data_IF_644047568472
#
_entry.id   IF_644047568472
#
_cell.length_a   1.000
_cell.length_b   1.000
_cell.length_c   1.000
_cell.angle_alpha   90.00
_cell.angle_beta   90.00
_cell.angle_gamma   90.00
#
_symmetry.space_group_name_H-M   'P 1'
#
loop_
_entity.id
_entity.type
_entity.pdbx_description
1 polymer ?
#
# COMPACT_ATOMS: atom_id res chain seq x y z
N UNK A 1 -21.30 -7.09 -5.21
CA UNK A 1 -20.54 -7.38 -6.80
C UNK A 1 -21.56 -6.55 -7.82
N UNK A 2 -21.78 -5.49 -7.88
CA UNK A 2 -21.83 -4.79 -9.52
C UNK A 2 -21.55 -5.29 -10.97
N UNK A 3 -22.54 -6.07 -11.18
CA UNK A 3 -22.02 -6.17 -12.46
C UNK A 3 -23.08 -5.60 -13.23
N UNK A 4 -22.58 -4.55 -13.63
CA UNK A 4 -23.79 -3.74 -13.90
C UNK A 4 -23.39 -3.26 -15.53
N UNK A 5 -24.00 -4.06 -16.89
CA UNK A 5 -24.54 -3.31 -18.40
C UNK A 5 -24.70 -2.16 -18.47
N UNK A 6 -23.88 -1.53 -18.81
CA UNK A 6 -24.19 -0.37 -20.22
C UNK A 6 -24.43 -0.09 -21.52
N UNK A 7 -23.74 -0.70 -21.76
CA UNK A 7 -23.43 -1.17 -23.29
C UNK A 7 -23.68 -2.63 -24.01
N UNK A 8 -24.60 -2.91 -24.71
CA UNK A 8 -23.94 -4.30 -25.85
C UNK A 8 -23.48 -4.49 -26.11
N UNK A 9 -22.41 -5.18 -26.76
CA UNK A 9 -20.94 -5.45 -27.13
C UNK A 9 -20.63 -7.14 -27.40
N UNK A 10 -20.32 -7.42 -28.77
CA UNK A 10 -19.90 -8.33 -29.46
C UNK A 10 -18.20 -8.84 -28.73
N UNK A 11 -18.36 -9.87 -28.22
CA UNK A 11 -16.87 -10.65 -28.22
C UNK A 11 -16.27 -11.47 -28.81
N UNK A 12 -15.28 -11.84 -29.23
CA UNK A 12 -14.61 -12.56 -30.65
C UNK A 12 -14.49 -13.97 -28.82
N UNK A 13 -14.08 -15.06 -29.22
CA UNK A 13 -14.23 -16.33 -28.29
C UNK A 13 -12.67 -16.08 -27.90
N UNK A 14 -12.17 -15.30 -28.45
CA UNK A 14 -10.36 -15.25 -27.78
C UNK A 14 -10.77 -13.98 -26.55
N UNK A 15 -11.80 -12.77 -26.88
CA UNK A 15 -11.42 -11.51 -25.88
C UNK A 15 -12.51 -12.84 -24.57
N UNK A 16 -13.45 -13.39 -24.65
CA UNK A 16 -14.69 -13.80 -23.81
C UNK A 16 -13.33 -15.07 -23.03
N UNK A 17 -12.59 -15.85 -23.68
CA UNK A 17 -11.34 -16.67 -23.00
C UNK A 17 -10.22 -15.43 -22.01
N UNK A 18 -9.93 -14.32 -22.07
CA UNK A 18 -9.31 -13.44 -21.71
C UNK A 18 -10.04 -12.72 -20.48
N UNK A 19 -11.36 -12.41 -20.59
CA UNK A 19 -11.97 -12.05 -19.64
C UNK A 19 -12.69 -12.90 -18.85
N UNK A 20 -12.72 -14.22 -19.18
CA UNK A 20 -12.76 -15.24 -18.07
C UNK A 20 -11.50 -15.72 -17.26
N UNK A 21 -10.67 -15.47 -17.78
CA UNK A 21 -9.35 -15.21 -16.81
C UNK A 21 -9.23 -14.40 -15.77
N UNK A 22 -9.81 -13.00 -16.51
CA UNK A 22 -9.55 -12.23 -15.40
C UNK A 22 -10.21 -11.70 -14.39
N UNK A 23 -11.93 -12.42 -14.48
CA UNK A 23 -12.90 -12.48 -13.46
C UNK A 23 -12.28 -13.59 -12.61
N UNK A 24 -11.51 -14.67 -12.86
CA UNK A 24 -11.07 -15.68 -11.82
C UNK A 24 -9.67 -15.18 -11.29
N UNK A 25 -8.58 -14.01 -11.48
CA UNK A 25 -8.03 -13.82 -11.09
C UNK A 25 -7.97 -12.62 -10.07
N UNK A 26 -9.50 -11.65 -10.88
CA UNK A 26 -9.55 -10.68 -9.62
C UNK A 26 -10.76 -10.99 -8.70
N UNK A 27 -10.80 -12.12 -8.66
CA UNK A 27 -12.15 -12.60 -8.10
C UNK A 27 -11.69 -13.50 -6.94
N UNK A 28 -9.88 -14.28 -7.21
CA UNK A 28 -9.02 -14.56 -6.24
C UNK A 28 -8.79 -13.62 -5.37
N UNK A 29 -8.00 -12.65 -5.64
CA UNK A 29 -7.26 -11.21 -5.07
C UNK A 29 -8.80 -10.32 -4.04
N UNK A 30 -9.82 -10.38 -5.11
CA UNK A 30 -10.70 -9.72 -3.62
C UNK A 30 -10.84 -10.56 -2.70
N UNK A 31 -11.46 -11.90 -3.19
CA UNK A 31 -11.38 -12.76 -1.87
C UNK A 31 -9.99 -12.88 -0.28
N UNK A 32 -9.13 -12.04 -0.88
CA UNK A 32 -7.69 -12.02 0.02
C UNK A 32 -8.10 -10.69 0.46
N UNK A 33 -9.32 -9.67 -0.34
CA UNK A 33 -9.16 -9.08 0.59
C UNK A 33 -8.99 -7.59 -0.15
N UNK A 34 -8.03 -7.69 -1.82
CA UNK A 34 -7.48 -6.78 -2.62
C UNK A 34 -8.33 -6.22 -3.71
N UNK A 35 -8.63 -5.47 -4.14
CA UNK A 35 -8.70 -4.71 -5.98
C UNK A 35 -7.18 -4.71 -6.67
N UNK A 36 -7.72 -4.95 -7.76
CA UNK A 36 -6.31 -4.57 -8.74
C UNK A 36 -6.31 -3.38 -9.69
N UNK A 37 -5.22 -2.73 -10.21
CA UNK A 37 -5.16 -1.68 -11.37
C UNK A 37 -5.46 -2.78 -12.34
N UNK A 38 -5.57 -2.00 -13.68
CA UNK A 38 -5.63 -2.62 -14.99
C UNK A 38 -4.16 -3.14 -15.36
N UNK A 39 -2.51 -2.57 -14.55
CA UNK A 39 -0.97 -2.82 -14.89
C UNK A 39 -1.35 -3.52 -13.96
N UNK A 40 -1.87 -3.74 -12.84
CA UNK A 40 -1.27 -5.15 -11.76
C UNK A 40 -2.32 -6.66 -12.59
N UNK A 41 -3.23 -6.41 -13.13
CA UNK A 41 -3.91 -7.41 -13.67
C UNK A 41 -3.27 -8.04 -15.02
N UNK A 42 -2.50 -7.25 -15.78
CA UNK A 42 -1.41 -7.43 -16.78
C UNK A 42 -0.33 -8.15 -16.33
N UNK A 43 0.03 -7.59 -15.20
CA UNK A 43 1.26 -8.39 -14.59
C UNK A 43 0.90 -10.11 -14.36
N UNK A 44 -0.12 -10.45 -13.80
CA UNK A 44 -0.78 -11.18 -12.96
C UNK A 44 -0.82 -12.47 -14.39
N UNK A 45 -1.32 -11.72 -15.72
CA UNK A 45 -1.38 -12.49 -17.11
C UNK A 45 -0.07 -13.02 -17.56
N UNK A 46 0.75 -12.18 -17.45
CA UNK A 46 2.32 -12.57 -17.89
C UNK A 46 2.90 -13.57 -16.92
N UNK A 47 2.18 -13.40 -15.52
CA UNK A 47 3.42 -14.38 -14.63
C UNK A 47 2.86 -15.42 -14.86
N UNK A 48 1.32 -15.82 -15.25
CA UNK A 48 0.96 -16.66 -15.61
C UNK A 48 0.55 -17.39 -17.32
N UNK A 49 1.89 -16.93 -17.57
CA UNK A 49 2.16 -17.07 -19.30
C UNK A 49 1.20 -16.98 -19.89
N UNK A 50 0.29 -16.06 -19.23
CA UNK A 50 -1.58 -16.05 -20.40
C UNK A 50 -1.20 -14.76 -21.71
N UNK A 51 -0.13 -14.01 -21.60
CA UNK A 51 0.53 -12.97 -22.30
C UNK A 51 1.63 -12.83 -22.33
N UNK A 52 2.37 -12.57 -23.13
CA UNK A 52 3.80 -12.17 -23.27
C UNK A 52 4.10 -10.95 -23.23
N UNK A 53 5.25 -10.67 -21.95
CA UNK A 53 5.37 -9.12 -21.46
C UNK A 53 5.86 -8.13 -22.57
N UNK A 54 4.62 -7.81 -23.13
CA UNK A 54 4.72 -6.70 -24.60
C UNK A 54 3.78 -5.57 -24.16
N UNK A 55 3.94 -4.41 -24.50
CA UNK A 55 3.06 -3.22 -24.22
C UNK A 55 2.32 -3.22 -25.65
N UNK A 56 2.20 -3.93 -26.42
CA UNK A 56 1.07 -4.40 -27.58
C UNK A 56 0.11 -4.90 -27.02
N UNK A 57 0.34 -5.70 -25.74
CA UNK A 57 -0.23 -7.03 -25.02
C UNK A 57 -1.09 -5.68 -23.80
N UNK A 58 -0.29 -5.48 -23.16
CA UNK A 58 -0.84 -4.66 -22.68
C UNK A 58 -2.19 -3.31 -22.42
N UNK A 59 -2.12 -2.47 -23.93
CA UNK A 59 -3.29 -2.06 -24.69
C UNK A 59 -4.36 -2.88 -24.73
N UNK A 60 -3.81 -4.43 -25.49
CA UNK A 60 -5.16 -4.84 -26.40
C UNK A 60 -5.91 -5.42 -24.82
N UNK A 61 -5.19 -5.75 -23.68
CA UNK A 61 -5.66 -5.85 -22.22
C UNK A 61 -6.79 -5.18 -21.50
N UNK A 62 -6.03 -3.97 -21.79
CA UNK A 62 -6.64 -3.11 -21.37
C UNK A 62 -7.97 -2.51 -22.31
N UNK A 63 -7.99 -2.45 -23.26
CA UNK A 63 -9.41 -2.70 -24.62
C UNK A 63 -10.42 -2.96 -24.43
N UNK A 64 -9.68 -4.80 -24.04
CA UNK A 64 -10.61 -6.01 -23.78
C UNK A 64 -11.42 -5.83 -22.58
N UNK A 65 -10.72 -5.46 -20.98
CA UNK A 65 -11.09 -5.44 -19.89
C UNK A 65 -12.56 -4.45 -19.93
N UNK A 66 -12.00 -3.08 -20.61
CA UNK A 66 -12.52 -1.65 -20.35
C UNK A 66 -14.21 -2.14 -20.71
N UNK A 67 -14.18 -2.81 -22.52
CA UNK A 67 -15.36 -3.29 -23.00
C UNK A 67 -16.28 -4.21 -22.51
N UNK A 68 -15.21 -4.92 -21.48
CA UNK A 68 -16.28 -6.18 -20.85
C UNK A 68 -16.70 -5.52 -19.28
N UNK A 69 -16.12 -4.26 -18.98
CA UNK A 69 -16.91 -3.73 -17.33
C UNK A 69 -18.01 -3.12 -18.29
N UNK A 70 -17.89 -2.43 -19.15
CA UNK A 70 -19.27 -1.84 -19.91
C UNK A 70 -20.40 -2.52 -20.17
N UNK A 71 -19.87 -3.95 -20.58
CA UNK A 71 -20.77 -4.68 -20.97
C UNK A 71 -21.42 -5.57 -20.16
N UNK A 72 -21.14 -5.85 -18.62
CA UNK A 72 -21.11 -6.45 -17.30
C UNK A 72 -20.70 -7.43 -17.21
N UNK A 73 -19.55 -7.84 -17.89
CA UNK A 73 -18.81 -9.13 -18.02
C UNK A 73 -17.82 -8.91 -17.00
N UNK A 74 -17.77 -8.20 -16.24
CA UNK A 74 -16.23 -7.76 -15.33
C UNK A 74 -16.80 -7.26 -14.03
N UNK A 75 -16.91 -7.44 -12.82
CA UNK A 75 -17.26 -6.71 -11.57
C UNK A 75 -16.72 -5.12 -11.81
N UNK A 76 -17.25 -4.14 -11.41
CA UNK A 76 -17.52 -2.67 -11.32
C UNK A 76 -15.66 -2.20 -10.13
N UNK A 77 -16.22 -3.14 -9.22
CA UNK A 77 -15.45 -3.25 -8.12
C UNK A 77 -13.54 -3.89 -7.57
N UNK A 78 -13.57 -4.77 -9.23
CA UNK A 78 -12.61 -5.57 -9.58
C UNK A 78 -11.42 -4.59 -9.45
N UNK A 79 -11.46 -3.70 -10.84
CA UNK A 79 -10.59 -2.83 -11.16
C UNK A 79 -10.77 -1.06 -11.09
N UNK A 80 -9.94 -0.85 -9.85
CA UNK A 80 -9.66 0.54 -9.17
C UNK A 80 -9.08 1.78 -9.59
N UNK A 81 -8.88 2.88 -10.12
CA UNK A 81 -7.90 3.58 -10.15
C UNK A 81 -8.20 4.75 -9.20
N UNK A 82 -7.25 4.54 -8.38
CA UNK A 82 -7.04 4.63 -6.87
C UNK A 82 -6.73 6.40 -6.74
N UNK A 83 -6.72 7.21 -7.94
CA UNK A 83 -6.56 8.62 -7.33
C UNK A 83 -7.48 9.76 -7.81
N UNK A 84 -8.81 8.98 -7.89
CA UNK A 84 -9.85 10.06 -7.99
C UNK A 84 -10.72 9.35 -7.00
N UNK A 85 -11.17 10.42 -6.49
CA UNK A 85 -11.90 10.15 -4.79
C UNK A 85 -13.05 11.27 -4.53
N UNK A 86 -14.54 11.13 -4.65
CA UNK A 86 -15.53 11.81 -4.40
C UNK A 86 -14.76 12.54 -2.95
N UNK A 87 -15.03 13.91 -2.51
CA UNK A 87 -14.97 13.89 -1.47
C UNK A 87 -16.49 15.07 -0.75
N UNK A 88 -16.92 14.57 0.12
CA UNK A 88 -17.81 15.71 0.56
C UNK A 88 -17.98 15.90 2.50
N UNK A 89 -18.74 16.09 3.11
CA UNK A 89 -19.20 16.17 4.25
C UNK A 89 -19.62 15.13 4.78
N UNK A 90 -19.11 14.96 6.20
CA UNK A 90 -19.74 14.07 6.71
C UNK A 90 -21.43 14.89 7.50
N UNK A 91 -21.93 13.95 7.68
CA UNK A 91 -23.52 14.17 8.21
C UNK A 91 -23.77 12.70 9.08
N UNK A 92 -24.42 13.64 10.44
CA UNK A 92 -24.64 12.25 11.36
C UNK A 92 -26.37 12.47 11.75
N UNK A 93 -27.13 11.49 12.20
CA UNK A 93 -28.72 11.30 12.55
C UNK A 93 -28.73 11.88 13.45
N UNK A 94 -28.09 11.65 14.74
CA UNK A 94 -27.94 11.40 16.04
C UNK A 94 -26.20 11.60 16.61
N UNK A 95 -26.77 12.65 17.94
CA UNK A 95 -24.56 12.52 18.31
C UNK A 95 -24.53 11.04 19.01
N UNK A 96 -25.33 9.99 19.62
CA UNK A 96 -24.85 8.94 19.62
C UNK A 96 -24.39 8.58 18.62
N UNK A 97 -24.25 8.18 17.16
CA UNK A 97 -24.55 8.01 15.80
C UNK A 97 -22.41 8.59 14.97
N UNK A 98 -22.46 9.86 15.92
CA UNK A 98 -20.94 10.35 15.79
C UNK A 98 -20.22 9.52 16.89
N UNK A 99 -20.54 9.77 17.88
CA UNK A 99 -19.68 9.01 18.90
C UNK A 99 -19.43 7.35 18.57
N UNK A 100 -20.46 6.58 17.90
CA UNK A 100 -20.58 5.14 17.44
C UNK A 100 -19.03 5.56 16.46
N UNK A 101 -19.35 6.26 15.48
CA UNK A 101 -18.38 6.55 14.30
C UNK A 101 -17.11 6.97 14.70
N UNK A 102 -16.63 7.75 16.02
CA UNK A 102 -15.45 8.30 16.48
C UNK A 102 -14.88 6.89 16.98
N UNK A 103 -16.09 5.97 17.90
CA UNK A 103 -15.34 4.74 18.59
C UNK A 103 -14.72 3.83 17.68
N UNK A 104 -15.30 3.67 16.19
CA UNK A 104 -14.80 2.99 15.29
C UNK A 104 -13.87 3.14 14.53
N UNK A 105 -13.62 4.64 14.65
CA UNK A 105 -12.26 5.13 13.87
C UNK A 105 -10.96 5.52 15.21
N UNK A 106 -11.41 5.20 16.33
CA UNK A 106 -10.44 5.53 17.51
C UNK A 106 -9.16 4.40 17.40
N UNK A 107 -8.30 5.25 17.51
CA UNK A 107 -6.97 5.09 17.28
C UNK A 107 -5.77 5.46 18.62
N UNK A 108 -4.92 4.79 18.98
CA UNK A 108 -4.29 5.69 19.83
C UNK A 108 -2.31 5.00 18.60
N UNK A 109 -1.70 5.80 19.02
CA UNK A 109 -0.49 5.63 18.28
C UNK A 109 0.39 4.08 19.27
N UNK A 110 0.54 2.30 18.58
CA UNK A 110 0.58 1.78 19.31
C UNK A 110 2.24 1.98 18.93
N UNK A 111 2.82 2.37 18.31
CA UNK A 111 4.38 2.76 18.19
C UNK A 111 5.26 3.81 19.36
N UNK A 112 4.35 4.55 19.92
CA UNK A 112 4.94 5.70 20.70
C UNK A 112 5.92 4.93 21.75
N UNK A 113 5.41 3.87 22.08
CA UNK A 113 6.70 3.49 23.56
C UNK A 113 7.58 2.37 23.01
N UNK A 114 7.71 2.72 21.76
CA UNK A 114 8.48 1.20 20.72
C UNK A 114 9.71 1.85 20.81
N UNK A 115 11.05 0.87 20.38
CA UNK A 115 12.26 1.80 20.71
C UNK A 115 12.51 2.15 19.04
N UNK A 116 12.05 1.78 18.44
CA UNK A 116 12.13 2.16 16.85
C UNK A 116 10.53 2.55 16.59
N UNK A 117 11.10 3.38 15.14
CA UNK A 117 10.17 4.07 14.41
C UNK A 117 9.50 3.76 13.37
N UNK A 118 9.05 2.71 12.92
CA UNK A 118 9.34 2.05 11.17
C UNK A 118 8.22 2.88 9.77
N UNK A 119 8.87 3.24 9.01
CA UNK A 119 8.22 3.77 7.71
C UNK A 119 8.03 2.89 6.97
N UNK A 120 7.50 2.52 5.47
CA UNK A 120 7.27 2.03 4.58
C UNK A 120 7.43 2.47 3.59
N UNK A 121 8.27 2.99 2.79
CA UNK A 121 8.06 4.25 1.69
C UNK A 121 8.08 3.47 0.15
N UNK A 122 7.46 3.46 -0.95
CA UNK A 122 7.44 2.62 -2.08
C UNK A 122 7.86 3.54 -3.31
N UNK A 123 8.63 3.15 -4.01
CA UNK A 123 8.84 4.39 -5.36
C UNK A 123 7.71 4.35 -6.02
N UNK A 124 6.62 3.48 -6.34
CA UNK A 124 6.36 3.52 -7.16
C UNK A 124 4.52 3.96 -7.16
N UNK A 125 3.34 5.15 -7.04
CA UNK A 125 2.47 5.20 -6.75
C UNK A 125 1.46 4.75 -6.79
N UNK A 126 1.50 3.65 -7.98
CA UNK A 126 0.56 2.95 -8.39
C UNK A 126 -0.01 1.81 -7.56
N UNK A 127 1.09 1.96 -6.94
CA UNK A 127 1.15 0.14 -5.63
C UNK A 127 1.03 0.22 -3.74
N UNK A 128 0.87 1.91 -3.94
CA UNK A 128 0.34 2.29 -2.90
C UNK A 128 -0.96 1.92 -2.30
N UNK A 129 -1.83 1.67 -2.94
CA UNK A 129 -3.12 1.24 -2.64
C UNK A 129 -2.33 -0.85 -2.06
N UNK A 130 -1.59 -1.18 -2.39
CA UNK A 130 -1.74 -2.68 -1.98
C UNK A 130 -0.75 -2.73 -1.01
N UNK A 131 0.12 -1.47 -0.50
CA UNK A 131 0.84 -1.68 0.66
C UNK A 131 -0.31 -1.02 1.86
N UNK A 132 -0.53 -0.24 1.42
CA UNK A 132 -1.88 0.56 2.41
C UNK A 132 -2.36 -0.62 3.84
N UNK A 133 -3.15 -1.74 3.25
CA UNK A 133 -3.33 -2.68 4.25
C UNK A 133 -2.25 -3.28 5.16
N UNK A 134 -1.26 -3.39 5.00
CA UNK A 134 -0.10 -3.93 5.03
C UNK A 134 -0.04 -2.93 6.38
N UNK A 135 0.26 -1.71 6.07
CA UNK A 135 0.80 -0.79 6.55
C UNK A 135 -0.31 -0.43 7.51
N UNK A 136 -1.83 -0.31 7.43
CA UNK A 136 -2.34 0.73 8.20
C UNK A 136 -3.08 -0.98 9.31
N UNK A 137 -2.74 -2.16 9.15
CA UNK A 137 -2.94 -3.16 9.63
C UNK A 137 -1.58 -3.06 10.96
N UNK A 138 -0.67 -2.44 10.30
CA UNK A 138 0.29 -2.20 11.69
C UNK A 138 0.70 -1.07 12.29
N UNK A 139 -0.05 -0.09 12.06
CA UNK A 139 -0.10 1.45 12.45
C UNK A 139 1.03 2.12 12.33
N UNK A 140 1.67 1.79 10.69
CA UNK A 140 2.69 1.99 10.36
C UNK A 140 2.30 2.56 8.61
N UNK A 141 3.05 4.67 9.21
CA UNK A 141 3.14 5.71 7.76
C UNK A 141 3.92 5.04 6.68
N UNK A 142 2.95 5.42 5.47
CA UNK A 142 3.83 4.72 4.32
C UNK A 142 4.18 6.41 3.60
N UNK A 143 4.92 6.24 2.94
CA UNK A 143 4.99 6.90 1.58
C UNK A 143 5.39 6.90 0.16
N UNK A 144 4.68 7.53 -0.79
CA UNK A 144 5.37 7.53 -1.97
C UNK A 144 6.18 8.23 -2.48
N UNK A 145 7.36 7.55 -3.49
CA UNK A 145 8.58 8.43 -3.60
C UNK A 145 8.43 9.44 -5.10
N UNK A 146 7.39 8.35 -5.53
CA UNK A 146 7.27 8.64 -7.06
C UNK A 146 8.47 8.73 -8.48
N UNK A 147 9.53 7.91 -8.20
CA UNK A 147 10.93 8.36 -8.57
C UNK A 147 11.66 8.65 -7.42
N UNK A 148 11.96 9.85 -7.69
CA UNK A 148 13.51 10.45 -7.05
C UNK A 148 12.55 11.60 -6.20
N UNK A 149 12.75 11.34 -4.51
CA UNK A 149 11.95 12.17 -3.53
C UNK A 149 12.40 13.33 -4.29
N UNK A 150 11.71 14.56 -4.17
CA UNK A 150 12.21 15.97 -3.93
C UNK A 150 13.21 16.48 -2.87
N UNK A 151 13.38 17.49 -2.81
CA UNK A 151 14.21 18.02 -1.77
C UNK A 151 12.63 18.48 -0.40
N UNK A 152 12.12 19.15 -0.84
CA UNK A 152 10.86 19.53 0.39
C UNK A 152 10.71 18.19 0.90
N UNK A 153 10.02 17.26 0.21
CA UNK A 153 9.36 15.90 0.66
C UNK A 153 10.44 15.84 1.70
N UNK A 154 11.90 15.21 1.41
CA UNK A 154 13.08 14.61 1.67
C UNK A 154 13.31 15.23 3.40
N UNK A 155 13.17 16.58 2.92
CA UNK A 155 13.54 17.70 4.26
C UNK A 155 12.68 17.38 5.26
N UNK A 156 11.66 17.73 5.13
CA UNK A 156 9.94 17.34 6.00
C UNK A 156 10.20 16.03 6.41
N UNK A 157 10.51 15.03 6.09
CA UNK A 157 10.61 13.55 6.47
C UNK A 157 11.57 13.30 7.82
N UNK A 158 12.98 14.09 6.65
CA UNK A 158 13.78 14.24 7.74
C UNK A 158 13.56 15.10 9.35
N UNK A 159 13.11 16.19 9.14
CA UNK A 159 12.81 16.82 10.35
C UNK A 159 11.67 15.75 11.09
N UNK A 160 10.56 15.25 10.61
CA UNK A 160 9.23 14.32 10.97
C UNK A 160 10.84 13.15 11.60
N UNK A 161 11.27 12.45 11.35
CA UNK A 161 12.08 11.40 11.93
C UNK A 161 12.97 11.78 12.98
N UNK A 162 13.70 12.98 12.82
CA UNK A 162 14.57 13.34 13.73
C UNK A 162 13.68 13.75 14.96
N UNK A 163 12.77 14.03 14.97
CA UNK A 163 11.26 14.41 16.04
C UNK A 163 11.42 13.02 17.34
N UNK A 164 11.43 11.66 16.36
CA UNK A 164 11.21 10.66 17.07
C UNK A 164 12.38 9.98 17.15
N UNK A 165 13.92 10.40 16.85
CA UNK A 165 14.99 10.60 17.74
C UNK A 165 15.29 10.98 18.99
N UNK A 166 14.73 12.29 18.60
CA UNK A 166 14.17 13.25 19.80
C UNK A 166 13.25 12.45 21.23
N UNK A 167 12.72 11.81 20.63
CA UNK A 167 11.60 11.18 21.64
C UNK A 167 12.20 9.52 21.84
N UNK A 168 13.37 9.48 22.08
CA UNK A 168 14.21 8.18 22.22
C UNK A 168 13.72 6.70 21.45
N UNK A 169 13.57 6.85 19.95
CA UNK A 169 13.48 6.13 18.95
C UNK A 169 14.12 5.98 17.93
N UNK A 170 14.90 4.89 17.64
CA UNK A 170 15.89 4.46 16.49
C UNK A 170 14.49 4.81 14.96
N UNK A 171 14.60 5.48 14.56
CA UNK A 171 13.89 5.49 12.91
C UNK A 171 14.62 4.30 11.90
N UNK A 172 13.66 3.67 11.25
CA UNK A 172 13.80 2.85 10.50
C UNK A 172 12.68 3.38 9.17
N UNK A 173 13.19 3.08 7.93
CA UNK A 173 12.66 3.35 6.97
C UNK A 173 13.02 1.86 6.09
N UNK A 174 11.91 1.60 5.54
CA UNK A 174 11.80 0.37 5.01
C UNK A 174 11.32 0.80 3.37
N UNK A 175 12.01 0.71 2.62
CA UNK A 175 11.93 1.17 1.18
C UNK A 175 11.91 0.01 0.46
N UNK A 176 10.80 0.07 -0.82
CA UNK A 176 10.48 -0.60 -1.95
C UNK A 176 10.62 -0.23 -3.17
N UNK A 177 11.47 -0.60 -3.56
CA UNK A 177 12.06 -0.38 -5.25
C UNK A 177 12.22 -0.88 -6.34
N UNK A 178 12.14 -0.74 -7.36
CA UNK A 178 12.19 -1.85 -8.93
C UNK A 178 13.70 -2.21 -8.68
N UNK A 179 13.93 -3.12 -9.33
CA UNK A 179 15.72 -3.80 -9.27
C UNK A 179 15.86 -3.49 -10.86
N UNK A 180 16.36 -2.38 -10.66
CA UNK A 180 16.82 -1.52 -11.92
C UNK A 180 17.83 -0.76 -11.49
N UNK A 181 18.58 -0.24 -12.49
CA UNK A 181 19.41 0.76 -11.87
C UNK A 181 19.56 2.01 -11.19
N UNK A 182 18.27 2.52 -11.46
CA UNK A 182 17.77 3.72 -10.90
C UNK A 182 17.14 3.33 -9.19
N UNK A 183 16.30 2.36 -9.28
CA UNK A 183 15.38 1.74 -8.01
C UNK A 183 16.75 1.47 -6.74
N UNK A 184 17.75 0.39 -7.22
CA UNK A 184 18.56 0.87 -5.99
C UNK A 184 19.35 1.99 -5.89
N UNK A 185 19.71 2.60 -6.67
CA UNK A 185 19.89 4.12 -6.48
C UNK A 185 19.55 5.27 -5.52
N UNK A 186 18.19 5.07 -5.86
CA UNK A 186 17.26 5.45 -4.78
C UNK A 186 17.18 5.11 -3.60
N UNK A 187 17.64 4.27 -3.33
CA UNK A 187 17.40 3.83 -1.41
C UNK A 187 18.58 4.66 -1.09
N UNK A 188 20.02 4.54 -1.89
CA UNK A 188 21.24 5.18 -1.15
C UNK A 188 21.02 6.41 -1.36
N UNK A 189 20.04 7.62 -2.23
CA UNK A 189 19.78 8.88 -2.52
C UNK A 189 19.00 9.36 -1.11
N UNK A 190 18.00 8.22 -0.49
CA UNK A 190 17.19 8.26 0.62
C UNK A 190 18.12 8.31 1.49
N UNK A 191 18.62 7.67 2.03
CA UNK A 191 19.76 7.64 3.03
C UNK A 191 20.78 8.74 2.88
N UNK A 192 21.50 8.80 2.29
CA UNK A 192 22.25 10.37 2.28
C UNK A 192 21.74 11.11 1.87
N UNK A 193 20.59 11.98 1.64
CA UNK A 193 20.03 13.27 1.84
C UNK A 193 19.21 13.15 3.38
N UNK A 194 18.72 11.83 3.67
CA UNK A 194 18.31 12.40 5.31
C UNK A 194 19.31 12.03 6.67
N UNK A 195 20.87 11.90 5.89
CA UNK A 195 21.83 11.78 6.46
C UNK A 195 21.71 13.38 6.58
N UNK A 196 21.58 14.07 5.22
CA UNK A 196 22.08 15.46 5.14
C UNK A 196 21.43 16.28 5.49
N UNK A 197 20.29 16.09 6.08
CA UNK A 197 19.32 17.09 6.25
C UNK A 197 19.40 16.36 8.66
N UNK A 198 19.69 15.54 9.03
CA UNK A 198 20.16 15.35 10.12
C UNK A 198 19.45 14.74 10.64
N UNK A 199 18.98 13.50 10.04
CA UNK A 199 18.54 12.30 10.63
C UNK A 199 19.03 10.85 10.15
N UNK A 200 19.87 10.01 11.75
CA UNK A 200 20.32 8.91 11.97
C UNK A 200 19.24 8.17 12.05
N UNK A 201 18.93 7.88 10.22
CA UNK A 201 17.86 6.64 10.19
C UNK A 201 18.15 5.72 8.62
N UNK A 202 18.21 4.26 9.47
CA UNK A 202 18.07 3.22 9.23
C UNK A 202 17.25 2.59 7.74
N UNK A 203 17.90 2.97 6.78
CA UNK A 203 17.20 3.03 5.59
C UNK A 203 17.33 1.67 4.92
N UNK A 204 16.31 0.43 4.57
CA UNK A 204 16.32 -0.97 4.66
C UNK A 204 15.49 -1.19 2.97
N UNK A 205 16.42 -1.89 2.18
CA UNK A 205 15.52 -2.27 0.90
C UNK A 205 15.47 -3.80 0.82
N UNK A 206 13.76 -3.87 1.04
CA UNK A 206 13.24 -5.46 1.30
C UNK A 206 12.80 -6.20 0.00
N UNK A 207 12.56 -5.50 -1.20
CA UNK A 207 11.95 -6.11 -2.13
C UNK A 207 12.61 -5.97 -3.40
N UNK A 208 12.52 -7.09 -3.96
CA UNK A 208 12.81 -7.28 -5.63
C UNK A 208 14.78 -6.79 -5.33
N UNK A 209 15.34 -7.84 -3.86
CA UNK A 209 16.93 -7.95 -3.77
C UNK A 209 16.80 -9.78 -4.69
N UNK A 210 18.16 -9.76 -5.00
CA UNK A 210 18.43 -10.98 -6.41
C UNK A 210 18.35 -11.90 -5.61
N UNK A 211 18.14 -12.41 -3.92
CA UNK A 211 17.92 -13.47 -3.95
C UNK A 211 16.52 -13.76 -3.71
N UNK A 212 15.36 -12.58 -3.87
CA UNK A 212 14.21 -12.65 -3.61
C UNK A 212 13.76 -12.98 -5.17
N UNK A 213 14.15 -12.32 -6.32
CA UNK A 213 14.24 -12.40 -7.62
C UNK A 213 14.32 -14.18 -8.20
N UNK A 214 15.49 -14.96 -7.66
CA UNK A 214 15.93 -16.28 -7.51
C UNK A 214 14.80 -17.25 -7.02
N UNK A 215 14.17 -16.80 -6.12
CA UNK A 215 13.41 -17.16 -5.01
C UNK A 215 11.48 -17.32 -6.15
N UNK A 216 11.47 -15.86 -6.25
CA UNK A 216 9.60 -15.67 -6.83
C UNK A 216 9.73 -16.09 -8.42
N UNK A 217 10.62 -15.67 -9.37
CA UNK A 217 11.09 -15.37 -10.20
C UNK A 217 9.94 -14.40 -11.04
N UNK A 218 9.74 -13.61 -10.92
CA UNK A 218 9.25 -12.35 -11.41
C UNK A 218 9.93 -12.49 -12.67
N UNK A 219 8.71 -12.41 -13.86
CA UNK A 219 9.06 -11.94 -15.20
C UNK A 219 9.96 -10.83 -15.57
N UNK A 220 11.35 -10.95 -16.30
CA UNK A 220 12.05 -9.68 -16.42
C UNK A 220 11.85 -8.99 -17.03
N UNK A 221 12.01 -8.12 -17.46
CA UNK A 221 12.20 -6.83 -18.68
C UNK A 221 13.63 -6.59 -18.99
N UNK A 222 14.34 -6.23 -20.12
CA UNK A 222 15.71 -5.46 -20.23
C UNK A 222 15.51 -4.57 -19.06
N UNK A 223 16.38 -4.50 -18.93
CA UNK A 223 17.85 -3.24 -18.07
C UNK A 223 17.36 -2.09 -19.16
N UNK A 224 17.13 -0.69 -18.24
CA UNK A 224 17.04 0.48 -19.10
C UNK A 224 18.76 0.73 -19.40
N UNK A 225 19.35 0.27 -20.54
CA UNK A 225 20.57 0.51 -20.99
C UNK A 225 20.87 2.10 -21.29
N UNK A 226 19.72 3.11 -21.59
CA UNK A 226 20.32 4.60 -21.23
C UNK A 226 20.03 5.33 -19.48
N UNK A 227 20.36 4.71 -19.30
CA UNK A 227 20.39 5.00 -17.26
C UNK A 227 21.87 5.25 -17.30
N UNK A 228 22.35 6.36 -16.65
CA UNK A 228 23.54 6.72 -16.98
C UNK A 228 24.21 5.22 -15.46
N UNK A 229 23.68 4.89 -15.19
CA UNK A 229 24.18 3.72 -14.17
C UNK A 229 23.74 2.36 -14.56
N UNK A 230 23.08 2.26 -15.84
CA UNK A 230 23.43 1.07 -16.52
C UNK A 230 24.57 0.29 -16.57
N UNK A 231 25.94 0.72 -16.33
CA UNK A 231 26.92 0.28 -16.93
C UNK A 231 27.55 -0.71 -15.51
N UNK A 232 27.52 -0.21 -14.26
CA UNK A 232 27.36 -0.65 -12.79
C UNK A 232 26.66 -1.63 -12.64
N UNK A 233 25.21 -1.22 -13.11
CA UNK A 233 24.12 -2.51 -12.72
C UNK A 233 24.65 -3.86 -13.30
N UNK A 234 25.18 -3.70 -14.96
CA UNK A 234 24.61 -4.74 -15.88
C UNK A 234 26.07 -5.83 -15.36
N UNK A 235 27.36 -4.86 -14.94
CA UNK A 235 28.33 -5.29 -14.52
C UNK A 235 27.94 -6.51 -13.36
N UNK A 236 27.17 -6.40 -12.34
CA UNK A 236 26.92 -6.48 -10.60
C UNK A 236 25.94 -7.54 -11.07
N UNK A 237 24.86 -7.11 -11.97
CA UNK A 237 23.69 -8.00 -12.04
C UNK A 237 22.91 -8.54 -13.64
N UNK A 238 23.59 -7.98 -14.47
CA UNK A 238 23.55 -8.80 -15.73
C UNK A 238 22.55 -7.46 -16.65
N UNK A 239 21.81 -7.87 -17.68
CA UNK A 239 21.19 -7.14 -18.70
C UNK A 239 19.74 -7.39 -18.28
N UNK A 240 19.10 -7.89 -17.07
CA UNK A 240 17.65 -7.70 -16.82
C UNK A 240 17.43 -6.80 -15.48
N UNK A 241 16.30 -6.18 -15.48
CA UNK A 241 15.86 -5.73 -14.80
C UNK A 241 14.44 -6.50 -14.12
N UNK A 242 13.80 -6.03 -12.95
CA UNK A 242 12.36 -6.43 -12.58
C UNK A 242 11.85 -5.31 -12.46
N UNK A 243 10.76 -4.87 -11.89
CA UNK A 243 9.35 -4.66 -11.52
C UNK A 243 8.83 -4.40 -10.38
N UNK A 244 8.67 -3.62 -9.00
CA UNK A 244 7.58 -3.90 -8.29
C UNK A 244 6.37 -4.97 -8.62
N UNK A 245 6.05 -4.47 -9.52
CA UNK A 245 4.59 -4.77 -10.02
C UNK A 245 4.53 -6.33 -10.52
N UNK A 246 5.65 -6.79 -11.15
CA UNK A 246 5.79 -8.02 -10.80
C UNK A 246 5.51 -9.05 -9.85
N UNK A 247 6.00 -8.27 -8.86
CA UNK A 247 5.54 -9.42 -7.40
C UNK A 247 4.15 -9.70 -7.30
N UNK A 248 3.55 -10.69 -6.85
CA UNK A 248 2.20 -10.45 -6.59
C UNK A 248 1.62 -9.95 -5.25
N UNK A 249 0.66 -9.13 -4.87
CA UNK A 249 0.07 -8.29 -3.82
C UNK A 249 0.56 -9.26 -2.50
N UNK A 250 0.47 -10.48 -2.28
CA UNK A 250 0.42 -10.92 -1.14
C UNK A 250 1.65 -11.69 -1.03
N UNK A 251 2.77 -11.73 -1.91
CA UNK A 251 4.45 -11.64 -1.37
C UNK A 251 4.77 -10.40 -0.77
N UNK A 252 4.30 -9.14 -1.64
CA UNK A 252 4.33 -7.76 -1.20
C UNK A 252 4.28 -8.03 0.34
N UNK A 253 2.60 -8.29 0.96
CA UNK A 253 1.72 -7.82 2.16
C UNK A 253 2.68 -8.54 2.71
N UNK A 254 3.24 -9.90 2.65
CA UNK A 254 4.06 -10.36 3.23
C UNK A 254 5.49 -10.30 3.46
N UNK A 255 6.02 -9.74 2.97
CA UNK A 255 7.22 -9.65 3.01
C UNK A 255 7.69 -8.08 4.30
N UNK A 256 6.35 -7.30 3.47
CA UNK A 256 6.52 -6.05 4.75
C UNK A 256 6.31 -6.16 5.66
N UNK A 257 5.09 -6.84 5.94
CA UNK A 257 4.57 -7.23 7.39
C UNK A 257 5.77 -8.20 8.12
N UNK A 258 6.41 -9.00 7.53
CA UNK A 258 7.35 -9.48 8.19
C UNK A 258 8.43 -8.73 9.03
N UNK A 259 8.84 -7.70 7.73
CA UNK A 259 9.63 -7.02 8.23
C UNK A 259 9.61 -5.65 9.11
N UNK A 260 8.55 -5.18 9.03
CA UNK A 260 8.01 -4.57 9.95
C UNK A 260 7.99 -5.70 11.43
N UNK A 261 7.55 -6.42 11.39
CA UNK A 261 7.22 -7.33 12.94
C UNK A 261 8.75 -7.68 13.63
N UNK A 262 9.61 -7.22 12.25
CA UNK A 262 11.28 -7.28 13.33
C UNK A 262 11.73 -6.49 14.09
N UNK A 263 11.05 -5.19 13.36
CA UNK A 263 11.14 -4.20 14.67
C UNK A 263 10.62 -3.54 15.34
N UNK A 264 9.50 -4.21 15.86
CA UNK A 264 8.41 -4.12 16.71
C UNK A 264 8.25 -5.09 17.92
N UNK A 265 8.34 -4.70 18.70
CA UNK A 265 8.42 -5.31 20.00
C UNK A 265 7.04 -5.61 20.71
N UNK A 266 7.20 -6.87 20.69
CA UNK A 266 5.43 -7.53 20.69
C UNK A 266 4.88 -7.44 22.08
N UNK A 267 5.29 -7.57 23.21
CA UNK A 267 4.55 -6.91 24.50
C UNK A 267 4.66 -5.31 24.49
N UNK A 268 5.16 -4.71 24.22
CA UNK A 268 4.79 -3.25 24.23
C UNK A 268 3.82 -2.82 23.31
N UNK A 269 3.81 -3.78 22.14
CA UNK A 269 2.64 -3.57 20.91
C UNK A 269 1.47 -4.18 21.77
N UNK A 270 1.43 -5.16 22.02
CA UNK A 270 0.07 -6.20 22.73
C UNK A 270 -0.77 -4.93 23.91
N UNK A 271 0.53 -4.31 24.75
CA UNK A 271 -0.11 -3.45 25.94
C UNK A 271 -1.09 -1.95 25.25
N UNK A 272 0.15 -1.83 24.43
CA UNK A 272 -0.83 -0.42 24.22
C UNK A 272 -1.93 -0.84 22.89
N UNK A 273 -2.08 -2.43 22.46
CA UNK A 273 -2.79 -2.63 21.39
C UNK A 273 -4.43 -2.77 22.32
N UNK A 274 -3.93 -3.39 24.07
CA UNK A 274 -5.11 -3.61 24.99
C UNK A 274 -5.52 -2.69 25.88
N UNK A 275 -4.76 -1.58 25.62
CA UNK A 275 -4.88 -0.23 26.28
C UNK A 275 -6.51 0.52 25.58
N UNK A 276 -5.79 0.79 23.90
CA UNK A 276 -5.97 1.03 22.62
C UNK A 276 -7.64 0.80 22.92
N UNK A 277 -7.93 -0.73 23.09
CA UNK A 277 -9.47 -1.45 23.10
C UNK A 277 -10.21 -1.63 24.23
N UNK A 278 -9.45 -1.42 25.41
CA UNK A 278 -10.25 -0.74 26.23
C UNK A 278 -10.91 0.63 26.35
N UNK A 279 -10.46 1.49 26.31
CA UNK A 279 -10.55 2.92 25.45
C UNK A 279 -11.67 3.14 24.52
N UNK A 280 -11.86 2.08 23.32
CA UNK A 280 -12.75 1.86 22.55
C UNK A 280 -13.81 0.69 22.54
N UNK A 281 -13.43 0.22 23.99
CA UNK A 281 -14.65 -0.26 24.67
C UNK A 281 -15.44 1.17 25.67
N UNK A 282 -15.12 1.70 26.31
CA UNK A 282 -15.40 2.52 26.91
C UNK A 282 -16.29 3.90 25.92
N UNK A 283 -16.08 4.59 24.74
CA UNK A 283 -16.40 4.73 23.71
C UNK A 283 -17.88 4.18 23.35
N UNK A 284 -17.94 2.77 22.89
CA UNK A 284 -18.63 1.95 22.56
C UNK A 284 -20.06 1.83 23.54
N UNK A 285 -19.80 2.07 24.72
CA UNK A 285 -20.37 2.06 25.73
C UNK A 285 -21.01 3.35 26.23
N UNK A 286 -20.14 4.11 25.89
CA UNK A 286 -20.73 5.73 26.12
C UNK A 286 -21.89 5.96 24.80
N UNK A 287 -21.86 5.81 23.71
CA UNK A 287 -22.58 5.43 22.83
C UNK A 287 -24.07 4.80 22.73
N UNK A 288 -23.72 3.14 23.39
CA UNK A 288 -25.09 2.89 23.49
C UNK A 288 -26.10 3.38 25.30
N UNK A 289 -24.97 3.69 25.75
CA UNK A 289 -26.19 4.49 26.94
C UNK A 289 -26.01 5.92 26.61
N UNK A 290 -25.93 6.80 25.63
CA UNK A 290 -26.23 7.90 25.00
C UNK A 290 -27.15 9.06 26.07
N UNK A 291 -28.29 8.57 26.26
CA UNK A 291 -29.64 9.21 27.26
C UNK A 291 -29.27 9.05 28.60
N UNK A 292 -28.03 8.32 29.10
CA UNK A 292 -27.82 8.52 30.69
C UNK A 292 -26.63 9.22 30.64
N UNK A 293 -25.99 9.22 29.77
CA UNK A 293 -24.49 10.22 29.49
C UNK A 293 -24.94 11.81 29.41
N UNK A 294 -26.08 11.98 28.51
CA UNK A 294 -26.99 13.62 28.19
C UNK A 294 -27.67 13.77 29.21
N UNK A 295 -28.04 13.00 30.34
CA UNK A 295 -29.00 12.76 31.59
C UNK A 295 -28.03 13.29 32.81
N UNK A 296 -26.76 12.96 32.68
CA UNK A 296 -25.37 13.37 33.83
C UNK A 296 -25.34 14.64 33.48
N UNK A 297 -24.90 14.68 32.22
CA UNK A 297 -23.86 16.20 31.63
C UNK A 297 -24.84 17.17 31.75
N UNK A 298 -25.94 17.36 31.70
CA UNK A 298 -27.44 18.08 32.03
C UNK A 298 -27.47 18.44 33.39
N UNK A 299 -27.24 17.37 34.54
CA UNK A 299 -27.66 17.67 36.22
C UNK A 299 -26.19 18.33 36.53
N UNK A 300 -25.06 18.02 35.51
CA UNK A 300 -23.83 18.52 36.45
C UNK A 300 -23.41 20.13 35.77
N UNK A 301 -24.90 20.85 34.63
CA UNK A 301 -24.14 21.76 34.49
C UNK A 301 -24.69 23.09 35.43
N UNK A 302 -25.75 23.39 36.41
CA UNK A 302 -26.45 23.70 36.59
C UNK A 302 -25.44 24.16 38.35
N UNK A 303 -24.23 24.07 38.72
CA UNK A 303 -23.51 24.42 39.72
C UNK A 303 -22.26 25.40 38.77
#
# INVERSE_FOLDING_TARGET
MPRIAYVERRFSAASLDIIAKAEAICGEYMRQGFDLTLRQLYYQFVARDFLANAQTEYKRLGSIINDARLAGLLDWDYIVDRTRNLRGLSHWDAPESIIRSAAAGYRTERWANQPHRVEVWIEKDALVGVISGVCQRNDVDYFSCRGYTSQSELWGAAQRLARYERSGQKPVVIHLGDHDPSGIDMTRDIAERLRLFGADVDVRRIALNMDQVETHQPPPNPAKLTDSRASSYVRQYGRSSWELDALDPTTLDRIIESEIRAWRDAELWDAATQRMERERRLLKAVSGRWHEVAALVAEGGDR
#
